data_IF_338895820725
#
_entry.id   IF_338895820725
#
_cell.length_a   1.000
_cell.length_b   1.000
_cell.length_c   1.000
_cell.angle_alpha   90.00
_cell.angle_beta   90.00
_cell.angle_gamma   90.00
#
_symmetry.space_group_name_H-M   'P 1'
#
loop_
_entity.id
_entity.type
_entity.pdbx_description
1 polymer ?
#
# COMPACT_ATOMS: atom_id res chain seq x y z
N UNK A 1 17.42 -9.91 7.77
CA UNK A 1 18.69 -9.41 8.37
C UNK A 1 18.64 -8.10 8.78
N UNK A 2 19.82 -7.24 10.07
CA UNK A 2 20.23 -6.45 10.23
C UNK A 2 21.03 -5.78 9.01
N UNK A 3 20.58 -4.58 8.97
CA UNK A 3 21.89 -3.28 8.14
C UNK A 3 22.93 -3.12 9.19
N UNK A 4 23.97 -3.31 8.18
CA UNK A 4 25.07 -3.56 9.43
C UNK A 4 26.12 -2.17 8.99
N UNK A 5 25.30 -1.23 7.81
CA UNK A 5 25.77 0.08 7.42
C UNK A 5 25.49 1.47 8.11
N UNK A 6 25.80 2.30 7.43
CA UNK A 6 25.11 4.02 8.24
C UNK A 6 24.34 4.06 7.44
N UNK A 7 24.21 3.46 5.77
CA UNK A 7 22.95 3.69 4.89
C UNK A 7 22.30 3.51 4.68
N UNK A 8 21.17 3.79 4.23
CA UNK A 8 19.54 3.27 4.29
C UNK A 8 19.66 2.31 3.33
N UNK A 9 18.96 1.04 3.74
CA UNK A 9 18.55 -0.02 2.73
C UNK A 9 16.90 0.48 2.15
N UNK A 10 16.30 0.75 1.23
CA UNK A 10 15.57 1.30 0.92
C UNK A 10 14.62 -0.21 -0.19
N UNK A 11 13.71 -0.47 0.14
CA UNK A 11 12.93 -1.45 -0.08
C UNK A 11 11.69 -1.43 -0.46
N UNK A 12 11.53 -1.37 -2.05
CA UNK A 12 10.21 -1.52 -2.38
C UNK A 12 9.41 -3.09 -2.53
N UNK A 13 7.99 -3.04 -1.87
CA UNK A 13 7.47 -4.66 -1.84
C UNK A 13 6.03 -4.46 -2.52
N UNK A 14 5.80 -5.28 -3.20
CA UNK A 14 5.01 -5.35 -3.85
C UNK A 14 4.09 -6.88 -3.95
N UNK A 15 2.90 -7.06 -3.44
CA UNK A 15 2.45 -8.07 -3.14
C UNK A 15 1.28 -8.70 -4.17
N UNK A 16 1.23 -9.46 -4.99
CA UNK A 16 0.26 -10.00 -5.71
C UNK A 16 -0.31 -11.26 -4.93
N UNK A 17 -1.86 -10.91 -5.40
CA UNK A 17 -2.66 -12.03 -4.61
C UNK A 17 -3.77 -12.37 -5.61
N UNK A 18 -4.14 -13.59 -5.02
CA UNK A 18 -4.91 -14.60 -6.20
C UNK A 18 -6.98 -13.61 -5.78
N UNK A 19 -7.85 -13.33 -6.82
CA UNK A 19 -8.99 -12.46 -6.61
C UNK A 19 -9.70 -12.85 -5.67
N UNK A 20 -9.68 -14.18 -5.57
CA UNK A 20 -10.60 -15.00 -4.41
C UNK A 20 -10.07 -15.70 -3.21
N UNK A 21 -8.69 -14.89 -2.97
CA UNK A 21 -7.90 -15.24 -1.59
C UNK A 21 -8.97 -13.90 -0.77
N UNK A 22 -9.66 -13.94 0.11
CA UNK A 22 -9.87 -12.55 1.40
C UNK A 22 -8.77 -12.19 1.50
N UNK A 23 -8.61 -10.89 1.33
CA UNK A 23 -7.92 -9.75 1.67
C UNK A 23 -8.87 -8.37 2.09
N UNK A 24 -9.11 -8.64 3.61
CA UNK A 24 -9.68 -7.30 4.11
C UNK A 24 -9.30 -6.13 4.84
N UNK A 25 -7.48 -6.64 4.94
CA UNK A 25 -7.02 -6.05 5.54
C UNK A 25 -5.73 -4.89 4.85
N UNK A 26 -5.13 -5.47 3.76
CA UNK A 26 -3.99 -4.99 2.77
C UNK A 26 -4.58 -3.89 1.81
N UNK A 27 -4.86 -2.54 1.72
CA UNK A 27 -5.47 -1.97 0.90
C UNK A 27 -4.29 -0.97 0.55
N UNK A 28 -4.32 -0.88 -1.27
CA UNK A 28 -3.40 -0.24 -1.88
C UNK A 28 -3.41 1.15 -1.94
N UNK A 29 -2.73 2.02 -1.23
CA UNK A 29 -3.05 3.39 -1.38
C UNK A 29 -2.38 4.03 -2.43
N UNK A 30 -2.86 4.97 -3.54
CA UNK A 30 -2.57 5.27 -4.80
C UNK A 30 -3.02 7.19 -4.78
N UNK A 31 -2.47 8.04 -5.33
CA UNK A 31 -2.43 9.31 -5.46
C UNK A 31 -4.16 9.27 -6.51
N UNK A 32 -5.23 9.95 -6.08
CA UNK A 32 -6.10 10.48 -6.78
C UNK A 32 -5.75 11.51 -8.03
N UNK A 33 -4.62 11.98 -8.02
CA UNK A 33 -4.46 12.44 -9.49
C UNK A 33 -3.55 11.91 -10.42
N UNK A 34 -3.60 10.28 -10.29
CA UNK A 34 -3.05 9.38 -11.58
C UNK A 34 -3.69 8.39 -11.42
N UNK A 35 -5.13 8.44 -11.17
CA UNK A 35 -5.83 7.55 -11.25
C UNK A 35 -6.10 6.98 -13.03
N UNK A 36 -6.28 8.13 -13.86
CA UNK A 36 -6.76 7.54 -15.11
C UNK A 36 -5.31 6.46 -15.91
N UNK A 37 -4.46 7.39 -15.34
CA UNK A 37 -3.14 6.18 -15.84
C UNK A 37 -2.76 4.95 -15.04
N UNK A 38 -3.26 4.97 -13.57
CA UNK A 38 -3.69 3.21 -13.16
C UNK A 38 -4.58 2.19 -13.65
N UNK A 39 -5.69 3.21 -14.21
CA UNK A 39 -7.23 2.55 -14.52
C UNK A 39 -7.01 2.40 -15.77
N UNK A 40 -6.11 2.57 -16.78
CA UNK A 40 -5.94 2.79 -18.13
C UNK A 40 -5.10 1.76 -17.96
N UNK A 41 -4.29 1.37 -17.08
CA UNK A 41 -3.39 -0.15 -17.30
C UNK A 41 -3.10 -1.03 -16.46
N UNK A 42 -4.71 -0.80 -15.74
CA UNK A 42 -5.37 -1.88 -14.87
C UNK A 42 -6.44 -2.48 -16.08
N UNK A 43 -6.63 -3.89 -15.51
CA UNK A 43 -7.62 -4.88 -16.13
C UNK A 43 -7.34 -5.90 -17.15
N UNK A 44 -6.36 -6.28 -17.35
CA UNK A 44 -5.49 -7.52 -17.87
C UNK A 44 -4.31 -7.49 -17.93
N UNK A 45 -2.79 -8.46 -17.50
CA UNK A 45 -3.92 -9.59 -16.87
C UNK A 45 -3.47 -9.35 -15.46
N UNK A 46 -3.21 -8.42 -14.76
CA UNK A 46 -3.15 -7.84 -13.59
C UNK A 46 -4.31 -7.25 -13.45
N UNK A 47 -5.13 -6.81 -12.59
CA UNK A 47 -6.18 -6.32 -11.74
C UNK A 47 -5.42 -5.28 -11.01
N UNK A 48 -5.76 -4.22 -10.72
CA UNK A 48 -5.26 -3.12 -9.92
C UNK A 48 -6.33 -2.63 -8.94
N UNK A 49 -6.30 -2.74 -7.67
CA UNK A 49 -7.31 -3.31 -6.81
C UNK A 49 -6.84 -1.69 -5.89
N UNK A 50 -6.94 -0.83 -5.72
CA UNK A 50 -6.09 0.46 -4.57
C UNK A 50 -7.42 1.70 -4.40
N UNK A 51 -7.43 1.99 -3.20
CA UNK A 51 -8.01 3.45 -2.71
C UNK A 51 -6.99 4.60 -3.26
N UNK A 52 -8.02 5.53 -4.04
CA UNK A 52 -7.32 6.22 -4.80
C UNK A 52 -7.77 8.06 -3.66
N UNK A 53 -6.39 8.58 -2.98
CA UNK A 53 -6.55 9.09 -1.99
C UNK A 53 -6.42 10.41 -2.32
N UNK A 54 -7.16 12.00 -2.12
CA UNK A 54 -6.38 12.71 -1.76
C UNK A 54 -5.10 13.51 -1.47
N UNK A 55 -4.59 14.66 -1.85
CA UNK A 55 -3.39 15.07 -1.17
C UNK A 55 -3.41 14.89 0.77
N UNK A 56 -4.27 15.82 0.82
CA UNK A 56 -4.01 15.21 2.32
C UNK A 56 -4.50 14.26 3.48
N UNK A 57 -4.82 13.28 2.32
CA UNK A 57 -5.01 11.99 2.95
C UNK A 57 -3.42 11.07 2.61
N UNK A 58 -3.08 11.13 1.81
CA UNK A 58 -1.46 10.69 1.72
C UNK A 58 -0.84 10.77 2.50
N UNK A 59 -0.91 12.37 3.06
CA UNK A 59 0.41 12.42 3.94
C UNK A 59 0.43 11.90 5.04
N UNK A 60 -0.73 11.37 5.96
CA UNK A 60 -0.67 10.39 7.07
C UNK A 60 -0.73 9.12 6.91
N UNK A 61 -0.06 8.15 5.08
CA UNK A 61 0.10 7.06 4.98
C UNK A 61 1.70 6.87 4.96
N UNK A 62 2.37 7.92 4.77
CA UNK A 62 3.72 8.12 4.48
C UNK A 62 4.91 7.13 5.11
N UNK A 63 4.28 6.23 6.67
CA UNK A 63 5.51 5.65 7.15
C UNK A 63 4.87 4.79 7.72
N UNK A 64 5.72 3.33 7.10
CA UNK A 64 5.29 2.12 7.69
C UNK A 64 6.73 1.24 7.84
N UNK A 65 6.99 1.48 9.04
CA UNK A 65 8.78 0.95 9.27
C UNK A 65 8.65 -0.30 9.56
N UNK A 66 7.78 -1.11 10.17
CA UNK A 66 7.06 -2.45 10.22
C UNK A 66 6.09 -2.60 9.57
N UNK A 67 6.69 -3.89 8.48
CA UNK A 67 5.15 -4.15 7.43
C UNK A 67 5.27 -5.84 7.75
N UNK A 68 4.42 -6.73 7.63
CA UNK A 68 4.24 -8.26 7.54
C UNK A 68 3.06 -8.58 7.15
N UNK A 69 3.38 -9.66 5.75
CA UNK A 69 2.14 -10.45 5.63
C UNK A 69 1.37 -11.12 6.08
N UNK A 70 1.86 -11.35 6.90
CA UNK A 70 0.26 -12.56 7.82
C UNK A 70 -0.70 -11.87 8.22
N UNK A 71 -1.66 -12.69 7.65
CA UNK A 71 -3.31 -12.50 8.00
C UNK A 71 -3.83 -11.75 9.04
N UNK A 72 -3.04 -12.01 10.02
CA UNK A 72 -3.44 -11.93 11.51
C UNK A 72 -3.00 -9.88 11.69
N UNK A 73 -1.58 -10.16 10.93
CA UNK A 73 -0.92 -8.95 11.83
C UNK A 73 -1.69 -7.55 11.45
N UNK A 74 -1.88 -6.62 12.06
CA UNK A 74 -2.69 -5.27 12.48
C UNK A 74 -1.44 -4.34 12.44
N UNK A 75 -1.19 -4.01 10.43
CA UNK A 75 -0.27 -3.07 10.48
C UNK A 75 -1.00 -1.91 11.10
N UNK A 76 -0.14 -0.80 12.43
CA UNK A 76 -0.38 0.28 12.73
C UNK A 76 -0.84 1.46 12.00
N UNK A 77 -1.46 0.98 11.15
CA UNK A 77 -2.10 2.41 9.80
C UNK A 77 -2.80 3.35 10.72
N UNK A 78 -2.01 4.50 11.42
CA UNK A 78 -2.96 6.04 11.75
C UNK A 78 -3.62 6.53 10.99
N UNK A 79 -4.84 6.00 11.08
CA UNK A 79 -5.88 6.25 9.71
C UNK A 79 -6.13 7.88 10.55
N UNK A 80 -6.02 8.85 9.25
CA UNK A 80 -6.21 10.31 9.66
C UNK A 80 -7.71 10.04 10.14
N UNK A 81 -8.13 10.37 11.04
CA UNK A 81 -9.40 11.04 12.18
C UNK A 81 -9.72 11.88 10.96
N UNK A 82 -11.31 11.12 10.52
CA UNK A 82 -12.68 12.14 9.79
C UNK A 82 -12.85 12.87 10.72
N UNK A 83 -12.67 14.18 10.25
CA UNK A 83 -13.28 15.31 10.69
C UNK A 83 -14.70 15.29 10.44
#
# INVERSE_FOLDING_TARGET
MPNSSETDRIMIAIGYQAPWYPNHKQRLYLPLEHVDFFMRHGGQPVEVRAEFLGPNEMEGLYKNYDFSFEPHHVSQQRRPAKL
#
